data_IF_359200816034
#
_entry.id   IF_359200816034
#
_cell.length_a   1.000
_cell.length_b   1.000
_cell.length_c   1.000
_cell.angle_alpha   90.00
_cell.angle_beta   90.00
_cell.angle_gamma   90.00
#
_symmetry.space_group_name_H-M   'P 1'
#
loop_
_entity.id
_entity.type
_entity.pdbx_description
1 polymer ?
#
# COMPACT_ATOMS: atom_id res chain seq x y z
N UNK A 1 -7.62 -13.50 17.31
CA UNK A 1 -7.68 -12.91 15.25
C UNK A 1 -6.76 -12.11 15.55
N UNK A 2 -6.22 -12.75 14.17
CA UNK A 2 -4.96 -12.15 13.69
C UNK A 2 -5.55 -10.86 12.35
N UNK A 3 -4.90 -10.06 12.45
CA UNK A 3 -5.36 -8.70 11.45
C UNK A 3 -4.14 -8.94 10.52
N UNK A 4 -4.40 -8.55 9.40
CA UNK A 4 -3.68 -8.53 8.39
C UNK A 4 -2.80 -7.35 7.94
N UNK A 5 -1.43 -6.86 8.62
CA UNK A 5 -0.88 -5.92 8.05
C UNK A 5 -1.21 -5.12 6.66
N UNK A 6 -1.20 -3.53 6.97
CA UNK A 6 -1.26 -2.89 5.55
C UNK A 6 -0.30 -3.66 4.85
N UNK A 7 0.37 -3.32 3.79
CA UNK A 7 1.03 -3.63 2.68
C UNK A 7 1.54 -2.53 2.28
N UNK A 8 1.88 -1.49 1.83
CA UNK A 8 2.68 -0.74 0.81
C UNK A 8 3.80 -1.13 0.56
N UNK A 9 3.29 -1.31 -1.24
CA UNK A 9 4.11 -1.72 -2.10
C UNK A 9 4.77 -0.51 -2.97
N UNK A 10 5.82 -0.27 -2.96
CA UNK A 10 6.41 1.28 -3.44
C UNK A 10 8.00 1.01 -4.34
N UNK A 11 8.50 1.93 -5.20
CA UNK A 11 9.02 2.35 -6.35
C UNK A 11 10.21 3.30 -5.09
N UNK A 12 11.68 2.14 -4.70
CA UNK A 12 13.17 3.35 -4.07
C UNK A 12 12.73 4.39 -4.40
N UNK A 13 12.93 5.87 -4.21
CA UNK A 13 12.99 6.82 -4.35
C UNK A 13 11.65 8.09 -4.52
N UNK A 14 10.48 7.05 -4.50
CA UNK A 14 9.11 7.57 -4.73
C UNK A 14 9.29 8.91 -3.41
N UNK A 15 8.64 10.14 -3.59
CA UNK A 15 8.62 10.97 -2.67
C UNK A 15 7.15 11.07 -2.27
N UNK A 16 6.15 9.87 -3.15
CA UNK A 16 4.86 10.14 -2.72
C UNK A 16 4.48 8.86 -1.70
N UNK A 17 5.28 7.74 -2.21
CA UNK A 17 5.50 6.86 -1.00
C UNK A 17 5.81 7.38 0.22
N UNK A 18 6.94 7.92 -0.06
CA UNK A 18 7.81 8.07 1.32
C UNK A 18 6.73 9.09 2.31
N UNK A 19 6.42 10.16 1.78
CA UNK A 19 5.44 10.52 2.34
C UNK A 19 4.05 10.10 2.56
N UNK A 20 3.41 9.01 2.68
CA UNK A 20 2.26 8.39 2.61
C UNK A 20 2.80 7.28 4.04
N UNK A 21 3.83 6.93 3.85
CA UNK A 21 4.71 5.96 5.03
C UNK A 21 4.55 6.80 6.30
N UNK A 22 5.07 8.13 6.11
CA UNK A 22 5.56 8.97 7.23
C UNK A 22 4.09 9.68 7.79
N UNK A 23 3.10 10.01 6.85
CA UNK A 23 1.70 10.19 7.42
C UNK A 23 1.16 8.85 8.16
N UNK A 24 1.23 7.48 7.75
CA UNK A 24 0.51 6.30 8.40
C UNK A 24 1.54 6.06 9.77
N UNK A 25 2.74 6.38 9.71
CA UNK A 25 3.54 6.12 11.14
C UNK A 25 2.75 6.95 12.28
N UNK A 26 3.34 8.35 11.88
CA UNK A 26 2.53 9.28 12.82
C UNK A 26 1.05 9.32 13.31
N UNK A 27 0.35 8.26 12.49
CA UNK A 27 -1.07 8.27 12.42
C UNK A 27 -1.50 6.80 13.32
N UNK A 28 -0.20 5.91 13.68
CA UNK A 28 -0.37 5.08 14.38
C UNK A 28 -0.94 3.72 13.30
N UNK A 29 -0.88 4.01 12.07
CA UNK A 29 -1.12 2.85 11.34
C UNK A 29 -0.89 1.36 11.20
N UNK A 30 -0.44 0.59 11.83
CA UNK A 30 0.71 -0.49 11.29
C UNK A 30 0.41 -1.19 10.46
N UNK A 31 1.54 -1.02 9.58
CA UNK A 31 1.95 -1.13 8.02
C UNK A 31 3.58 -1.50 7.69
N UNK A 32 3.70 -2.16 6.63
CA UNK A 32 5.00 -2.80 6.12
C UNK A 32 5.18 -1.94 4.70
N UNK A 33 6.40 -1.83 4.78
CA UNK A 33 6.94 -1.68 3.43
C UNK A 33 7.73 -2.45 2.65
N UNK A 34 6.99 -2.63 1.28
CA UNK A 34 7.39 -3.55 0.23
C UNK A 34 8.05 -3.06 -0.80
N UNK A 35 9.12 -3.63 -1.29
CA UNK A 35 9.97 -3.26 -2.76
C UNK A 35 9.13 -3.68 -3.79
N UNK A 36 8.71 -3.42 -4.89
CA UNK A 36 8.48 -4.25 -6.28
C UNK A 36 8.85 -4.96 -6.50
N UNK A 37 10.27 -4.99 -6.19
CA UNK A 37 11.21 -5.48 -6.89
C UNK A 37 12.04 -6.83 -5.54
N UNK A 38 11.34 -6.84 -4.55
CA UNK A 38 11.55 -7.26 -3.30
C UNK A 38 10.62 -9.02 -3.54
N UNK A 39 9.37 -8.28 -4.30
CA UNK A 39 8.08 -9.28 -4.27
C UNK A 39 7.37 -9.23 -5.25
N UNK A 40 8.04 -10.31 -6.61
CA UNK A 40 7.35 -10.47 -7.35
C UNK A 40 5.99 -10.62 -7.56
N UNK A 41 5.60 -11.46 -6.79
CA UNK A 41 4.39 -12.00 -6.77
C UNK A 41 3.24 -11.03 -6.55
N UNK A 42 3.74 -9.95 -5.01
CA UNK A 42 3.05 -8.81 -5.16
C UNK A 42 3.12 -8.01 -6.03
N UNK A 43 3.84 -7.49 -6.46
CA UNK A 43 3.94 -6.81 -7.80
C UNK A 43 3.06 -7.45 -9.35
N UNK A 44 3.03 -8.35 -9.24
CA UNK A 44 2.60 -8.39 -10.33
C UNK A 44 0.83 -8.80 -10.28
N UNK A 45 0.59 -9.00 -8.72
CA UNK A 45 -0.41 -8.76 -8.41
C UNK A 45 -1.24 -7.31 -8.32
N UNK A 46 -0.57 -6.67 -8.45
CA UNK A 46 -0.68 -5.01 -8.07
C UNK A 46 -0.81 -4.87 -9.74
N UNK A 47 0.25 -5.19 -10.82
CA UNK A 47 -0.14 -4.88 -11.97
C UNK A 47 -1.26 -5.41 -12.68
N UNK A 48 -2.06 -6.59 -11.98
CA UNK A 48 -3.27 -7.36 -12.21
C UNK A 48 -4.69 -6.42 -11.53
N UNK A 49 -4.07 -5.69 -10.62
CA UNK A 49 -5.30 -5.25 -9.86
C UNK A 49 -5.29 -3.30 -10.71
N UNK A 50 -4.09 -3.07 -11.63
CA UNK A 50 -4.39 -1.75 -12.04
C UNK A 50 -4.88 -1.68 -13.97
N UNK A 51 -5.72 -0.43 -13.80
CA UNK A 51 -6.74 -0.67 -15.00
C UNK A 51 -5.47 -0.99 -16.46
N UNK A 52 -3.88 -0.19 -16.40
CA UNK A 52 -3.37 -0.37 -17.68
C UNK A 52 -2.37 -1.74 -16.82
N UNK A 53 -2.07 -1.99 -15.68
CA UNK A 53 -1.05 -2.92 -15.27
C UNK A 53 0.12 -2.43 -15.32
N UNK A 54 0.26 -1.55 -14.41
CA UNK A 54 1.77 -0.88 -14.48
C UNK A 54 1.39 -0.79 -12.43
N UNK A 55 2.91 -1.35 -11.63
CA UNK A 55 3.01 -1.06 -10.74
C UNK A 55 3.59 0.47 -10.12
N UNK A 56 1.99 0.82 -9.51
CA UNK A 56 2.26 2.24 -9.72
C UNK A 56 2.83 2.30 -8.03
N UNK A 57 3.43 3.68 -7.80
CA UNK A 57 3.86 3.44 -6.16
C UNK A 57 3.44 4.56 -5.82
N UNK A 58 2.60 4.62 -4.71
CA UNK A 58 2.81 3.66 -3.10
C UNK A 58 0.86 2.67 -4.08
N UNK A 59 1.09 1.53 -4.01
CA UNK A 59 0.10 1.19 -4.41
C UNK A 59 -0.30 0.27 -2.88
N UNK A 60 -1.14 0.45 -2.04
CA UNK A 60 -1.81 -0.18 -0.91
C UNK A 60 -2.67 -0.94 -0.87
N UNK A 61 -1.80 -2.32 -0.11
CA UNK A 61 -3.25 -3.44 0.04
C UNK A 61 -3.41 -3.42 1.47
N UNK A 62 -4.56 -3.01 1.53
CA UNK A 62 -5.92 -2.53 2.98
C UNK A 62 -6.82 -3.54 3.06
N UNK A 63 -6.94 -4.56 3.82
CA UNK A 63 -7.90 -5.39 3.73
C UNK A 63 -8.85 -6.62 2.90
N UNK A 64 -7.62 -6.45 1.81
CA UNK A 64 -7.95 -7.16 0.49
C UNK A 64 -8.14 -6.28 -1.02
N UNK A 65 -7.88 -5.29 -0.74
CA UNK A 65 -8.27 -4.42 -1.42
C UNK A 65 -6.95 -3.74 -1.80
N UNK A 66 -7.04 -3.10 -3.01
CA UNK A 66 -5.60 -2.62 -3.35
C UNK A 66 -5.51 -0.89 -3.47
N UNK A 67 -5.18 -0.37 -3.29
CA UNK A 67 -5.39 1.44 -3.38
C UNK A 67 -4.40 1.73 -4.35
N UNK A 68 -4.06 2.52 -5.47
CA UNK A 68 -3.53 3.19 -6.58
C UNK A 68 -3.30 4.18 -5.79
N UNK A 69 -2.11 4.80 -5.07
CA UNK A 69 -2.23 6.18 -4.88
C UNK A 69 -2.66 6.74 -3.83
N UNK A 70 -3.02 6.12 -2.73
CA UNK A 70 -4.18 6.77 -2.37
C UNK A 70 -3.88 7.99 -1.09
N UNK A 71 -4.91 8.69 -0.62
CA UNK A 71 -4.76 9.33 0.73
C UNK A 71 -4.52 8.86 2.13
N UNK A 72 -4.17 9.48 3.31
CA UNK A 72 -4.05 8.64 3.93
C UNK A 72 -5.45 8.34 4.50
N UNK A 73 -6.69 9.14 4.59
CA UNK A 73 -7.91 9.31 4.34
C UNK A 73 -8.46 8.10 3.88
N UNK A 74 -8.22 7.81 2.58
CA UNK A 74 -8.80 6.81 1.77
C UNK A 74 -8.37 5.35 2.37
N UNK A 75 -6.80 5.73 2.52
CA UNK A 75 -6.33 4.55 3.75
C UNK A 75 -6.98 3.72 4.67
N UNK A 76 -7.30 4.79 5.67
CA UNK A 76 -8.24 4.93 7.10
C UNK A 76 -9.44 4.35 6.74
N UNK A 77 -10.58 5.24 5.54
CA UNK A 77 -11.29 4.45 5.32
C UNK A 77 -11.40 2.75 4.57
N UNK A 78 -10.54 2.43 4.31
CA UNK A 78 -10.64 0.89 3.40
C UNK A 78 -9.97 -0.18 4.91
N UNK A 79 -9.66 0.60 6.38
CA UNK A 79 -9.51 -0.59 7.38
C UNK A 79 -10.39 -1.19 8.11
N UNK A 80 -10.23 -2.58 8.47
CA UNK A 80 -11.31 -3.23 8.65
C UNK A 80 -11.76 -2.51 10.21
N UNK A 81 -13.53 -1.93 9.97
CA UNK A 81 -13.41 -1.42 11.48
C UNK A 81 -13.74 -2.47 12.39
N UNK A 82 -13.45 -2.30 13.75
CA UNK A 82 -13.97 -2.99 14.79
C UNK A 82 -15.44 -2.73 15.76
#
# INVERSE_FOLDING_TARGET
MTEQPVLVYYTPGCPYSAKLRAKMTLARIPHRSVKFRDDEDGAAAVRAHHPQGWELSPTVLVGGRYLSNPTLTEVREALPRR
#
